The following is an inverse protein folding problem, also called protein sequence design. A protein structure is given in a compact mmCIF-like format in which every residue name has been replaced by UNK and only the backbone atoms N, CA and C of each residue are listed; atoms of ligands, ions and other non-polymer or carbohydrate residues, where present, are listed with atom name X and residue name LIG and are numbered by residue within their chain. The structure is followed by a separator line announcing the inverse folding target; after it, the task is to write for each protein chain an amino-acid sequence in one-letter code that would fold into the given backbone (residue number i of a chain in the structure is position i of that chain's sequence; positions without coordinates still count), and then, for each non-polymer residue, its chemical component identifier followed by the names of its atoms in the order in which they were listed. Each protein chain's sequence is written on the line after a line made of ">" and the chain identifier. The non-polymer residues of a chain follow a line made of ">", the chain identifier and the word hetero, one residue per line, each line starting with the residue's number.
data_IF_568164661328
#
_entry.id   IF_568164661328
#
_cell.length_a   1.000
_cell.length_b   1.000
_cell.length_c   1.000
_cell.angle_alpha   90.00
_cell.angle_beta   90.00
_cell.angle_gamma   90.00
#
_symmetry.space_group_name_H-M   'P 1'
#
loop_
_entity.id
_entity.type
_entity.pdbx_description
1 polymer ?
#
# COMPACT_ATOMS: atom_id res chain seq x y z
N UNK A 1 50.76 6.04 20.18
CA UNK A 1 50.65 7.07 20.58
C UNK A 1 49.01 7.60 20.56
N UNK A 2 48.17 7.78 21.17
CA UNK A 2 46.85 8.19 21.27
C UNK A 2 46.61 9.36 21.88
N UNK A 3 46.52 10.92 21.00
CA UNK A 3 46.45 11.83 21.54
C UNK A 3 45.54 12.31 22.65
N UNK A 4 45.44 12.82 23.67
CA UNK A 4 44.18 13.02 24.76
C UNK A 4 43.18 13.85 24.02
N UNK A 5 41.83 13.66 24.10
CA UNK A 5 41.04 14.41 23.33
C UNK A 5 41.06 15.56 24.52
N UNK A 6 41.18 17.27 23.80
CA UNK A 6 41.39 18.49 24.49
C UNK A 6 40.20 18.94 24.14
N UNK A 7 39.46 19.69 24.97
CA UNK A 7 37.63 20.57 24.89
C UNK A 7 38.58 21.41 24.24
N UNK A 8 38.07 22.39 22.98
CA UNK A 8 38.14 22.94 22.23
C UNK A 8 37.44 24.22 22.34
N UNK A 9 37.55 25.24 23.63
CA UNK A 9 36.99 26.46 24.09
C UNK A 9 37.37 27.60 23.40
N UNK A 10 37.71 27.21 22.25
CA UNK A 10 37.98 28.93 20.80
C UNK A 10 36.71 29.34 20.98
N UNK A 11 36.55 30.82 21.20
CA UNK A 11 34.90 31.40 20.55
C UNK A 11 33.85 30.96 19.48
N UNK A 12 34.84 30.42 18.23
CA UNK A 12 34.25 29.82 17.33
C UNK A 12 33.53 28.61 17.83
N UNK A 13 34.02 27.69 18.25
CA UNK A 13 33.69 26.36 18.91
C UNK A 13 32.40 26.21 19.69
N UNK A 14 32.29 27.27 20.40
CA UNK A 14 31.39 27.50 21.56
C UNK A 14 29.99 28.28 20.59
N UNK A 15 30.06 28.50 19.55
CA UNK A 15 28.83 29.54 19.16
C UNK A 15 27.84 28.32 18.70
N UNK A 16 28.19 26.84 18.18
CA UNK A 16 27.15 25.81 18.08
C UNK A 16 26.69 25.79 19.36
N UNK A 17 27.34 25.34 20.36
CA UNK A 17 27.08 24.80 21.68
C UNK A 17 25.87 26.17 22.60
N UNK A 18 26.34 27.03 22.30
CA UNK A 18 25.13 28.56 22.98
C UNK A 18 24.41 28.29 22.37
N UNK A 19 24.37 28.42 20.63
CA UNK A 19 22.46 28.37 19.90
C UNK A 19 21.95 26.75 19.81
N UNK A 20 22.66 25.45 20.47
CA UNK A 20 21.97 24.26 20.61
C UNK A 20 21.20 24.70 22.52
N UNK A 21 22.00 25.68 23.35
CA UNK A 21 21.62 25.56 24.82
C UNK A 21 20.57 26.45 24.52
N UNK A 22 20.13 27.74 23.61
CA UNK A 22 19.48 28.80 23.32
C UNK A 22 17.91 28.40 22.46
N UNK A 23 18.26 27.48 21.41
CA UNK A 23 16.94 26.37 21.07
C UNK A 23 16.23 25.52 22.04
N UNK A 24 16.89 24.78 22.82
CA UNK A 24 16.28 24.43 24.06
C UNK A 24 15.77 25.17 25.01
N UNK A 25 15.69 26.17 25.24
CA UNK A 25 14.98 27.65 26.23
C UNK A 25 14.11 27.88 26.16
N UNK A 26 14.08 27.82 24.01
CA UNK A 26 12.86 28.02 23.21
C UNK A 26 12.30 27.02 23.47
N UNK A 27 12.70 25.74 23.13
CA UNK A 27 11.76 24.49 23.29
C UNK A 27 10.97 24.60 24.56
N UNK A 28 11.76 23.97 25.42
CA UNK A 28 11.32 24.71 26.74
C UNK A 28 10.22 25.55 27.46
N UNK A 29 10.49 26.56 27.05
CA UNK A 29 9.61 27.76 26.99
C UNK A 29 7.92 27.50 25.74
N UNK A 30 8.49 27.20 24.80
CA UNK A 30 7.40 26.77 24.26
C UNK A 30 6.39 25.56 24.93
N UNK A 31 7.23 24.53 25.29
CA UNK A 31 6.47 23.04 25.85
C UNK A 31 5.83 24.01 27.08
N UNK A 32 6.32 24.60 28.37
CA UNK A 32 6.00 24.96 29.68
C UNK A 32 4.64 26.05 29.47
N UNK A 33 4.67 27.05 28.22
CA UNK A 33 3.59 27.85 27.93
C UNK A 33 2.46 27.18 27.28
N UNK A 34 3.34 26.35 26.25
CA UNK A 34 1.70 25.52 25.45
C UNK A 34 0.27 24.86 26.30
N UNK A 35 -0.35 25.90 26.29
CA UNK A 35 -1.67 25.04 27.03
C UNK A 35 -2.66 24.40 25.32
N UNK A 36 -2.37 22.61 25.80
CA UNK A 36 -3.20 22.35 25.48
C UNK A 36 -4.73 22.21 25.24
N UNK A 37 -5.51 22.59 24.53
CA UNK A 37 -7.06 22.32 24.40
C UNK A 37 -7.63 21.20 24.94
N UNK A 38 -9.32 20.89 25.02
CA UNK A 38 -9.74 20.01 25.46
C UNK A 38 -9.46 18.54 24.35
N UNK A 39 -9.27 17.25 25.09
CA UNK A 39 -8.51 16.61 24.07
C UNK A 39 -10.08 16.42 23.52
N UNK A 40 -9.75 16.77 21.91
CA UNK A 40 -10.41 16.26 20.98
C UNK A 40 -10.11 14.66 20.79
N UNK A 41 -11.41 13.83 20.78
CA UNK A 41 -11.32 12.61 20.16
C UNK A 41 -11.29 12.82 18.76
N UNK A 42 -11.74 11.40 17.87
CA UNK A 42 -12.37 11.26 16.38
C UNK A 42 -13.29 12.14 16.26
N UNK A 43 -13.68 12.74 15.24
CA UNK A 43 -14.85 13.48 14.99
C UNK A 43 -16.29 12.11 15.08
N UNK A 44 -17.02 12.68 15.58
CA UNK A 44 -18.45 11.58 15.02
C UNK A 44 -18.17 11.15 14.14
N UNK A 45 -18.94 9.98 13.72
CA UNK A 45 -19.34 9.84 12.25
C UNK A 45 -18.57 8.41 11.83
N UNK A 46 -18.67 7.68 10.70
CA UNK A 46 -18.86 6.31 10.19
C UNK A 46 -17.21 6.63 9.16
N UNK A 47 -16.31 6.11 9.84
CA UNK A 47 -14.68 6.12 8.88
C UNK A 47 -14.75 5.30 8.00
N UNK A 48 -15.83 4.20 7.42
CA UNK A 48 -16.05 3.67 6.39
C UNK A 48 -17.03 5.09 5.22
N UNK A 49 -17.83 4.97 5.72
CA UNK A 49 -18.52 6.31 4.61
C UNK A 49 -17.13 7.46 4.53
N UNK A 50 -16.56 7.81 5.29
CA UNK A 50 -15.50 8.58 4.80
C UNK A 50 -14.38 8.27 4.14
N UNK A 51 -14.05 6.89 4.08
CA UNK A 51 -13.02 6.44 3.29
C UNK A 51 -14.04 6.14 1.58
N UNK A 52 -15.37 5.83 1.91
CA UNK A 52 -15.91 5.87 0.44
C UNK A 52 -16.25 7.26 -0.43
N UNK A 53 -16.35 8.38 0.63
CA UNK A 53 -16.12 9.85 -0.21
C UNK A 53 -15.21 10.07 -0.18
N UNK A 54 -14.18 9.77 0.20
CA UNK A 54 -13.08 10.06 -0.23
C UNK A 54 -12.29 9.03 -1.26
N UNK A 55 -13.07 8.23 -1.78
CA UNK A 55 -12.59 7.26 -3.05
C UNK A 55 -13.45 8.22 -4.55
N UNK A 56 -14.39 8.75 -4.27
CA UNK A 56 -15.36 9.16 -4.98
C UNK A 56 -15.49 10.54 -5.09
N UNK A 57 -13.94 11.62 -4.89
CA UNK A 57 -13.85 12.89 -4.63
C UNK A 57 -15.26 13.52 -4.30
N UNK A 58 -15.56 13.09 -2.65
CA UNK A 58 -17.05 13.31 -2.31
C UNK A 58 -16.55 13.89 -0.77
N UNK A 59 -15.07 14.58 -0.72
CA UNK A 59 -14.44 15.06 0.46
C UNK A 59 -15.44 15.67 1.63
N UNK A 60 -15.97 16.50 0.85
CA UNK A 60 -17.23 17.34 1.55
C UNK A 60 -18.11 16.59 2.41
N UNK A 61 -18.75 15.24 1.95
CA UNK A 61 -19.53 14.75 2.44
C UNK A 61 -19.14 14.01 3.98
N UNK A 62 -17.13 14.02 3.88
CA UNK A 62 -16.93 13.17 4.89
C UNK A 62 -16.99 13.82 6.82
N UNK A 63 -17.32 13.21 7.41
CA UNK A 63 -16.91 13.75 8.54
C UNK A 63 -15.54 13.95 9.59
N UNK A 64 -14.61 13.35 8.52
CA UNK A 64 -13.12 13.04 8.86
C UNK A 64 -12.21 13.87 7.24
N UNK A 65 -11.19 14.75 7.65
CA UNK A 65 -10.89 15.06 6.79
C UNK A 65 -9.97 14.12 5.88
N UNK A 66 -10.01 14.25 4.53
CA UNK A 66 -9.28 13.40 3.95
C UNK A 66 -8.58 14.05 2.71
N UNK A 67 -7.54 13.36 1.77
CA UNK A 67 -7.61 13.67 0.48
C UNK A 67 -8.79 13.20 -0.78
N UNK A 68 -8.80 13.31 -1.68
CA UNK A 68 -9.70 12.72 -2.74
C UNK A 68 -8.59 11.26 -3.34
N UNK A 69 -9.10 10.58 -3.45
CA UNK A 69 -8.22 9.44 -4.03
C UNK A 69 -8.65 8.97 -5.52
N UNK A 70 -9.82 10.11 -6.20
CA UNK A 70 -10.67 9.09 -7.32
C UNK A 70 -9.62 8.22 -8.11
N UNK A 71 -8.20 9.37 -8.34
CA UNK A 71 -7.30 8.67 -9.84
C UNK A 71 -6.79 7.65 -8.80
N UNK A 72 -6.15 7.01 -8.00
CA UNK A 72 -6.45 5.83 -7.35
C UNK A 72 -7.15 4.34 -7.57
N UNK A 73 -8.44 4.98 -6.92
CA UNK A 73 -9.52 4.05 -7.74
C UNK A 73 -9.88 3.50 -8.65
N UNK A 74 -9.32 4.53 -10.00
CA UNK A 74 -9.66 4.17 -11.16
C UNK A 74 -8.38 3.97 -11.63
N UNK A 75 -7.25 3.99 -11.18
CA UNK A 75 -6.39 2.71 -11.78
C UNK A 75 -6.19 1.76 -11.07
N UNK A 76 -6.45 1.25 -10.18
CA UNK A 76 -7.06 -0.09 -9.57
C UNK A 76 -7.92 -0.92 -10.25
N UNK A 77 -9.09 -0.14 -10.66
CA UNK A 77 -10.19 -0.61 -11.49
C UNK A 77 -9.15 -1.42 -12.92
N UNK A 78 -8.76 -0.63 -13.32
CA UNK A 78 -7.74 -0.29 -15.16
C UNK A 78 -6.68 -1.81 -14.59
N UNK A 79 -6.02 -1.50 -13.69
CA UNK A 79 -4.69 -2.83 -12.80
C UNK A 79 -5.99 -3.90 -12.87
N UNK A 80 -6.75 -4.21 -12.11
CA UNK A 80 -7.67 -5.12 -11.45
C UNK A 80 -8.11 -6.14 -13.20
N UNK A 81 -8.33 -5.38 -13.84
CA UNK A 81 -9.42 -5.51 -15.37
C UNK A 81 -8.07 -6.17 -15.81
N UNK A 82 -7.46 -5.37 -16.55
CA UNK A 82 -5.84 -5.93 -17.20
C UNK A 82 -4.97 -7.18 -16.37
N UNK A 83 -5.42 -7.36 -14.79
CA UNK A 83 -5.01 -8.80 -13.99
C UNK A 83 -5.74 -9.72 -14.71
N UNK A 84 -7.50 -9.68 -14.79
CA UNK A 84 -8.29 -10.60 -15.26
C UNK A 84 -8.23 -11.49 -16.40
N UNK A 85 -8.01 -10.38 -17.29
CA UNK A 85 -7.53 -10.42 -18.28
C UNK A 85 -6.47 -10.94 -18.65
N UNK A 86 -5.61 -10.81 -18.40
CA UNK A 86 -3.69 -11.85 -18.21
C UNK A 86 -4.20 -12.80 -17.49
N UNK A 87 -5.27 -13.09 -16.31
CA UNK A 87 -5.28 -13.92 -15.55
C UNK A 87 -5.95 -15.26 -16.23
N UNK A 88 -6.72 -14.71 -17.22
CA UNK A 88 -7.42 -15.63 -18.18
C UNK A 88 -6.87 -15.88 -18.90
N UNK A 89 -5.91 -15.08 -20.02
CA UNK A 89 -5.09 -15.21 -21.26
C UNK A 89 -3.93 -16.80 -20.65
N UNK A 90 -3.63 -16.44 -19.48
CA UNK A 90 -2.62 -17.76 -19.04
C UNK A 90 -3.35 -18.75 -18.36
N UNK A 91 -4.56 -18.88 -17.50
CA UNK A 91 -5.33 -19.85 -17.28
C UNK A 91 -5.71 -20.79 -18.54
N UNK A 92 -5.93 -19.98 -19.87
CA UNK A 92 -6.38 -20.69 -21.47
C UNK A 92 -5.32 -21.56 -22.02
N UNK A 93 -5.49 -22.96 -21.31
CA UNK A 93 -4.51 -23.74 -22.33
C UNK A 93 -5.13 -24.06 -23.79
N UNK A 94 -4.36 -23.81 -24.93
CA UNK A 94 -4.24 -24.15 -25.83
C UNK A 94 -4.66 -25.91 -26.49
N UNK A 95 -5.68 -25.89 -26.93
CA UNK A 95 -6.22 -27.44 -26.94
C UNK A 95 -7.93 -27.01 -27.04
N UNK A 96 -8.51 -25.82 -26.32
CA UNK A 96 -9.74 -25.35 -26.36
C UNK A 96 -10.12 -24.10 -26.41
N UNK A 97 -10.16 -24.37 -28.04
CA UNK A 97 -11.19 -23.44 -28.82
C UNK A 97 -10.95 -23.67 -30.70
N UNK A 98 -11.80 -23.54 -30.98
CA UNK A 98 -11.96 -23.87 -32.07
C UNK A 98 -13.07 -25.63 -32.69
N UNK A 99 -13.51 -25.86 -33.42
CA UNK A 99 -13.72 -27.27 -34.14
C UNK A 99 -12.44 -28.43 -33.86
N UNK A 100 -11.52 -27.89 -33.81
CA UNK A 100 -10.30 -29.24 -33.21
C UNK A 100 -10.58 -29.24 -31.87
N UNK A 101 -11.17 -28.76 -31.13
CA UNK A 101 -11.24 -29.42 -29.38
C UNK A 101 -12.51 -30.71 -29.31
N UNK A 102 -12.98 -30.50 -30.32
CA UNK A 102 -14.66 -31.10 -30.63
C UNK A 102 -13.56 -32.18 -30.79
N UNK A 103 -12.37 -32.05 -32.04
CA UNK A 103 -11.97 -33.51 -32.54
C UNK A 103 -10.90 -34.59 -31.39
N UNK A 104 -10.26 -33.64 -30.93
CA UNK A 104 -9.70 -34.54 -29.29
C UNK A 104 -10.35 -35.25 -28.14
N UNK A 105 -11.93 -34.71 -28.39
CA UNK A 105 -12.99 -35.47 -27.15
C UNK A 105 -13.33 -36.64 -28.16
N UNK A 106 -13.61 -36.79 -29.55
CA UNK A 106 -13.93 -37.65 -30.26
C UNK A 106 -12.65 -38.46 -30.54
N UNK A 107 -11.14 -38.35 -30.16
CA UNK A 107 -9.99 -39.33 -30.52
C UNK A 107 -9.19 -39.64 -28.91
N UNK A 108 -10.45 -39.59 -27.27
CA UNK A 108 -9.87 -40.47 -27.12
C UNK A 108 -10.51 -41.55 -26.84
N UNK A 109 -9.30 -42.39 -27.38
CA UNK A 109 -9.31 -43.87 -27.54
C UNK A 109 -9.77 -44.57 -26.35
N UNK A 110 -11.31 -45.33 -26.77
CA UNK A 110 -11.31 -46.94 -26.53
C UNK A 110 -10.29 -47.62 -26.18
N UNK A 111 -10.19 -47.72 -25.05
CA UNK A 111 -8.79 -48.59 -24.34
C UNK A 111 -9.02 -49.92 -24.48
N UNK A 112 -8.57 -50.40 -25.69
CA UNK A 112 -8.74 -51.78 -26.34
C UNK A 112 -8.73 -53.17 -24.70
N UNK A 113 -9.46 -54.29 -24.64
CA UNK A 113 -9.54 -54.98 -24.14
C UNK A 113 -8.10 -55.84 -24.63
N UNK A 114 -6.83 -56.44 -23.94
CA UNK A 114 -6.29 -57.42 -24.29
C UNK A 114 -6.91 -58.45 -23.99
N UNK A 115 -7.49 -59.57 -24.76
CA UNK A 115 -7.85 -60.74 -24.48
C UNK A 115 -6.31 -61.65 -24.72
N UNK A 116 -5.78 -61.57 -23.90
CA UNK A 116 -4.91 -62.93 -23.53
C UNK A 116 -5.40 -64.34 -22.61
N UNK A 117 -6.06 -65.14 -23.44
CA UNK A 117 -6.01 -66.29 -22.43
C UNK A 117 -6.16 -67.70 -23.75
N UNK A 118 -4.98 -67.90 -24.17
CA UNK A 118 -4.81 -69.05 -24.76
C UNK A 118 -3.78 -69.94 -23.92
N UNK A 119 -4.82 -71.12 -23.15
CA UNK A 119 -3.79 -72.38 -22.84
C UNK A 119 -4.98 -73.36 -22.99
#
# INVERSE_FOLDING_TARGET
>A
MTTRPRFKLDGSSMVPGLAAVALFVVMAAVFLTSQFGEPQGFAEGSITASIGYAMFDLVDLASHQSEGFLVSFIVIAIVLDAALEGALMLAKREGTRGPLGTAREALRTDGGRTEEGDD
#
